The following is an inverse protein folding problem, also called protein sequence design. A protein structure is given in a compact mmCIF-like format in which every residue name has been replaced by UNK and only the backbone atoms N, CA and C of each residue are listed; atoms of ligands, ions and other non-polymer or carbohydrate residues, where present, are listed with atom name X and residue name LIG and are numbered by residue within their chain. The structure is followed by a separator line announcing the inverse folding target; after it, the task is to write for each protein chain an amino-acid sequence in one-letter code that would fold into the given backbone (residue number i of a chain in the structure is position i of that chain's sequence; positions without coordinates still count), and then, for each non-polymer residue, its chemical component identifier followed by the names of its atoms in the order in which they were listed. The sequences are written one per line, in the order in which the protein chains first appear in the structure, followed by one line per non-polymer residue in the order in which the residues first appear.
data_IF_893142902707
#
_entry.id   IF_893142902707
#
_cell.length_a   1.000
_cell.length_b   1.000
_cell.length_c   1.000
_cell.angle_alpha   90.00
_cell.angle_beta   90.00
_cell.angle_gamma   90.00
#
_symmetry.space_group_name_H-M   'P 1'
#
loop_
_entity.id
_entity.type
_entity.pdbx_description
1 polymer ?
#
# COMPACT_ATOMS: atom_id res chain seq x y z
N UNK A 1 -15.80 0.08 1.11
CA UNK A 1 -14.81 0.00 0.05
C UNK A 1 -15.50 1.10 -1.04
N UNK A 2 -14.57 2.24 -1.02
CA UNK A 2 -14.88 3.02 -2.68
C UNK A 2 -15.11 2.00 -3.54
N UNK A 3 -16.01 2.81 -4.45
CA UNK A 3 -16.58 2.58 -5.60
C UNK A 3 -16.12 3.24 -6.43
N UNK A 4 -16.08 2.88 -8.04
CA UNK A 4 -15.64 4.16 -8.98
C UNK A 4 -16.41 5.50 -9.03
N UNK A 5 -17.46 5.68 -8.57
CA UNK A 5 -18.26 6.32 -8.62
C UNK A 5 -17.66 7.76 -7.53
N UNK A 6 -17.31 7.17 -6.24
CA UNK A 6 -16.56 8.18 -5.67
C UNK A 6 -14.85 8.56 -6.11
N UNK A 7 -14.52 7.86 -7.17
CA UNK A 7 -13.29 8.34 -8.04
C UNK A 7 -13.79 9.16 -8.92
N UNK A 8 -14.90 9.38 -9.32
CA UNK A 8 -15.15 10.17 -10.70
C UNK A 8 -14.19 11.53 -10.44
N UNK A 9 -14.65 11.96 -9.17
CA UNK A 9 -14.31 13.64 -8.67
C UNK A 9 -12.91 14.09 -9.17
N UNK A 10 -11.92 12.64 -9.09
CA UNK A 10 -10.38 12.94 -9.31
C UNK A 10 -10.55 12.97 -10.68
N UNK A 11 -11.09 12.75 -11.79
CA UNK A 11 -11.15 13.48 -13.12
C UNK A 11 -9.54 12.12 -13.95
N UNK A 12 -9.03 12.68 -14.89
CA UNK A 12 -7.67 11.72 -14.68
C UNK A 12 -6.93 11.56 -13.88
N UNK A 13 -6.91 11.35 -12.73
CA UNK A 13 -6.16 11.66 -11.63
C UNK A 13 -6.56 10.48 -11.16
N UNK A 14 -7.41 9.77 -11.33
CA UNK A 14 -8.43 8.71 -10.64
C UNK A 14 -7.49 7.13 -10.64
N UNK A 15 -6.76 7.08 -11.65
CA UNK A 15 -6.09 6.13 -11.99
C UNK A 15 -4.84 5.89 -11.47
N UNK A 16 -3.93 7.21 -10.94
CA UNK A 16 -2.97 7.56 -10.25
C UNK A 16 -3.39 7.18 -8.97
N UNK A 17 -4.44 7.16 -8.28
CA UNK A 17 -4.70 7.74 -6.32
C UNK A 17 -5.26 6.74 -5.90
N UNK A 18 -6.17 5.74 -6.92
CA UNK A 18 -6.77 4.19 -6.51
C UNK A 18 -6.85 2.81 -7.88
N UNK A 19 -6.84 1.93 -7.66
CA UNK A 19 -7.43 1.03 -9.17
C UNK A 19 -8.15 1.47 -9.40
N UNK A 20 -9.19 0.78 -10.46
CA UNK A 20 -10.45 0.43 -10.44
C UNK A 20 -11.04 -0.26 -9.70
N UNK A 21 -12.23 -0.74 -9.02
CA UNK A 21 -12.94 -1.41 -8.12
C UNK A 21 -12.71 -3.01 -8.94
N UNK A 22 -12.97 -3.15 -10.50
CA UNK A 22 -13.21 -4.30 -11.15
C UNK A 22 -11.49 -5.25 -10.47
N UNK A 23 -10.45 -4.44 -10.90
CA UNK A 23 -8.92 -4.43 -10.73
C UNK A 23 -8.97 -4.97 -9.65
N UNK A 24 -9.03 -4.84 -8.59
CA UNK A 24 -9.23 -4.35 -7.04
C UNK A 24 -9.91 -6.29 -7.28
N UNK A 25 -11.07 -6.55 -7.02
CA UNK A 25 -11.70 -7.56 -7.15
C UNK A 25 -10.46 -8.69 -7.72
N UNK A 26 -10.62 -8.39 -9.19
CA UNK A 26 -9.59 -9.62 -9.64
C UNK A 26 -8.12 -9.78 -8.95
N UNK A 27 -7.43 -8.90 -8.09
CA UNK A 27 -6.40 -8.85 -7.58
C UNK A 27 -6.93 -9.66 -6.11
N UNK A 28 -7.86 -9.68 -5.82
CA UNK A 28 -8.14 -10.13 -4.25
C UNK A 28 -8.40 -11.39 -4.18
N UNK A 29 -9.23 -12.15 -5.53
CA UNK A 29 -9.52 -13.33 -5.82
C UNK A 29 -8.59 -13.98 -6.29
N UNK A 30 -7.18 -13.86 -6.44
CA UNK A 30 -5.78 -14.96 -6.65
C UNK A 30 -5.83 -15.59 -5.98
N UNK A 31 -5.25 -16.79 -5.91
CA UNK A 31 -5.39 -18.06 -5.34
C UNK A 31 -4.08 -17.84 -4.09
N UNK A 32 -4.40 -17.79 -2.90
CA UNK A 32 -3.47 -18.12 -1.67
C UNK A 32 -3.65 -18.75 -0.61
N UNK A 33 -2.29 -19.36 -0.36
CA UNK A 33 -2.45 -20.40 0.67
C UNK A 33 -1.22 -19.91 2.00
N UNK A 34 -2.09 -19.12 2.84
CA UNK A 34 -1.32 -18.63 4.24
C UNK A 34 0.04 -19.20 5.14
N UNK A 35 -0.60 -21.01 4.63
CA UNK A 35 0.64 -21.85 5.08
C UNK A 35 1.95 -22.09 4.26
N UNK A 36 1.69 -21.73 2.92
CA UNK A 36 2.88 -21.99 1.59
C UNK A 36 3.34 -20.66 1.33
N UNK A 37 2.85 -19.44 1.58
CA UNK A 37 2.99 -18.00 1.25
C UNK A 37 4.29 -17.69 2.21
N UNK A 38 4.95 -17.62 1.76
CA UNK A 38 6.23 -16.76 2.29
C UNK A 38 7.36 -15.87 1.02
N UNK A 39 8.05 -14.63 1.75
CA UNK A 39 9.05 -14.30 1.46
C UNK A 39 10.31 -14.37 1.63
N UNK A 40 11.27 -15.20 1.07
CA UNK A 40 12.46 -15.66 1.28
C UNK A 40 13.74 -14.43 1.18
N UNK A 41 14.45 -14.02 1.81
CA UNK A 41 15.88 -13.38 1.99
C UNK A 41 16.65 -13.70 1.08
N UNK A 42 17.00 -12.63 -0.05
CA UNK A 42 18.13 -13.40 -0.80
C UNK A 42 19.22 -12.10 -1.33
N UNK A 43 20.68 -12.27 -1.00
CA UNK A 43 21.67 -10.74 -1.00
C UNK A 43 21.57 -10.13 -2.48
N UNK A 44 20.77 -10.95 -3.52
CA UNK A 44 20.99 -9.60 -4.65
C UNK A 44 19.64 -8.99 -4.67
N UNK A 45 18.30 -9.35 -4.26
CA UNK A 45 17.33 -8.73 -4.50
C UNK A 45 16.77 -8.28 -3.28
N UNK A 46 16.98 -8.68 -1.97
CA UNK A 46 16.69 -8.62 -0.32
C UNK A 46 15.78 -9.54 -0.33
N UNK A 47 14.69 -9.54 -1.17
CA UNK A 47 13.62 -10.12 -0.17
C UNK A 47 12.63 -10.80 -1.91
N UNK A 48 12.17 -12.18 -1.81
CA UNK A 48 11.76 -13.06 -2.87
C UNK A 48 10.86 -13.77 -2.55
N UNK A 49 9.28 -13.50 -3.02
CA UNK A 49 8.40 -14.03 -2.90
C UNK A 49 8.39 -15.64 -3.35
N UNK A 50 8.06 -16.53 -2.31
CA UNK A 50 7.97 -18.08 -2.72
C UNK A 50 7.37 -18.78 -2.14
N UNK A 51 7.33 -20.04 -2.24
CA UNK A 51 6.56 -21.17 -1.55
C UNK A 51 7.08 -22.02 -1.17
N UNK A 52 6.88 -21.85 0.38
CA UNK A 52 7.59 -22.46 1.75
C UNK A 52 7.12 -24.49 1.43
N UNK A 53 8.13 -25.11 0.81
CA UNK A 53 8.22 -26.47 0.88
C UNK A 53 8.41 -27.35 2.25
N UNK A 54 9.25 -26.82 2.91
CA UNK A 54 9.87 -27.70 4.04
C UNK A 54 10.46 -26.58 5.22
N UNK A 55 10.47 -27.41 6.38
CA UNK A 55 11.23 -26.60 7.81
C UNK A 55 11.48 -28.10 8.38
N UNK A 56 12.63 -28.12 8.60
CA UNK A 56 13.82 -29.37 9.01
C UNK A 56 14.82 -28.91 9.56
N UNK A 57 15.32 -29.26 10.96
CA UNK A 57 16.90 -28.71 11.49
C UNK A 57 16.52 -27.36 11.35
N UNK A 58 15.83 -26.26 11.52
CA UNK A 58 16.32 -24.95 12.08
C UNK A 58 16.42 -24.23 10.57
N UNK A 59 16.29 -24.98 9.15
CA UNK A 59 16.19 -24.41 7.95
C UNK A 59 14.93 -24.29 7.43
N UNK A 60 14.48 -23.31 6.18
CA UNK A 60 13.55 -23.64 5.71
C UNK A 60 14.25 -23.67 4.19
N UNK A 61 13.25 -24.82 3.34
CA UNK A 61 13.68 -24.73 1.70
C UNK A 61 11.93 -24.22 1.01
N UNK A 62 12.04 -23.14 0.41
CA UNK A 62 11.10 -21.93 0.11
C UNK A 62 11.76 -22.06 -1.23
N UNK A 63 10.63 -22.43 -2.46
CA UNK A 63 10.64 -22.82 -3.97
C UNK A 63 10.21 -20.77 -4.42
N UNK A 64 11.28 -20.12 -5.35
CA UNK A 64 10.32 -18.86 -5.85
C UNK A 64 9.76 -18.82 -6.25
N UNK A 65 9.04 -17.84 -6.50
CA UNK A 65 7.99 -17.88 -7.75
C UNK A 65 8.64 -17.17 -8.95
N UNK A 66 8.86 -16.72 -8.99
CA UNK A 66 10.50 -15.80 -10.03
C UNK A 66 11.38 -17.08 -10.49
N UNK A 67 11.46 -18.14 -11.44
CA UNK A 67 12.36 -18.45 -11.84
C UNK A 67 12.45 -19.70 -10.86
N UNK A 68 11.69 -20.34 -10.43
CA UNK A 68 11.52 -21.65 -9.49
C UNK A 68 12.23 -22.05 -8.47
N UNK A 69 13.24 -21.28 -8.34
CA UNK A 69 14.55 -22.10 -7.99
C UNK A 69 14.47 -22.57 -6.42
N UNK A 70 14.74 -23.16 -5.93
CA UNK A 70 14.72 -23.22 -4.62
C UNK A 70 16.30 -22.83 -3.65
N UNK A 71 15.66 -22.44 -2.50
CA UNK A 71 16.60 -21.45 -1.53
C UNK A 71 16.32 -21.71 0.26
N UNK A 72 17.63 -22.44 0.75
CA UNK A 72 17.04 -23.06 1.56
C UNK A 72 17.81 -22.12 2.70
N UNK A 73 17.02 -21.26 3.64
CA UNK A 73 17.84 -20.52 4.71
C UNK A 73 17.39 -20.91 5.80
N UNK A 74 18.54 -19.89 6.26
CA UNK A 74 17.61 -20.10 8.11
C UNK A 74 16.28 -19.74 8.40
N UNK A 75 15.32 -20.28 9.33
CA UNK A 75 13.74 -20.31 9.71
C UNK A 75 13.65 -18.73 9.88
N UNK A 76 14.42 -17.75 10.42
CA UNK A 76 14.26 -16.49 10.66
C UNK A 76 14.49 -15.30 9.41
N UNK A 77 15.18 -16.35 8.28
CA UNK A 77 15.08 -15.29 7.19
C UNK A 77 14.15 -15.62 6.08
N UNK A 78 12.86 -16.40 6.50
CA UNK A 78 11.61 -16.76 5.87
C UNK A 78 10.78 -15.90 6.74
N UNK A 79 10.12 -14.93 5.89
CA UNK A 79 8.62 -13.99 5.88
C UNK A 79 7.31 -14.31 5.71
N UNK A 80 6.03 -14.41 6.46
CA UNK A 80 4.50 -14.44 5.66
C UNK A 80 4.04 -13.81 5.18
N UNK A 81 3.45 -13.61 4.00
CA UNK A 81 2.96 -13.02 3.67
C UNK A 81 1.70 -12.95 3.48
N UNK A 82 1.45 -11.43 3.29
CA UNK A 82 -0.23 -10.64 3.27
C UNK A 82 -0.92 -11.24 2.65
N UNK A 83 -2.57 -12.17 2.44
CA UNK A 83 -3.25 -12.44 1.51
C UNK A 83 -3.66 -11.44 0.79
N UNK A 84 -4.16 -11.15 -0.69
CA UNK A 84 -4.40 -10.45 -1.62
C UNK A 84 -5.64 -9.46 -1.16
N UNK A 85 -6.48 -9.50 -0.61
CA UNK A 85 -6.99 -8.64 0.23
C UNK A 85 -6.28 -7.48 0.86
N UNK A 86 -4.94 -7.41 0.75
CA UNK A 86 -4.17 -6.31 1.03
C UNK A 86 -3.19 -6.16 0.22
N UNK A 87 -3.21 -6.22 -1.05
CA UNK A 87 -2.50 -5.72 -2.15
C UNK A 87 -2.63 -5.11 -2.44
N UNK A 88 -1.60 -3.58 -2.87
CA UNK A 88 -1.53 -2.58 -2.92
C UNK A 88 -2.48 -1.79 -1.77
N UNK A 89 -2.48 -1.60 -1.09
CA UNK A 89 -3.38 -1.30 0.61
C UNK A 89 -3.28 0.23 0.29
N UNK A 90 -3.85 1.12 0.66
CA UNK A 90 -3.69 2.52 1.10
C UNK A 90 -3.06 3.00 2.41
N UNK A 91 -3.25 2.06 3.44
CA UNK A 91 -2.96 2.12 4.83
C UNK A 91 -1.82 0.92 4.95
N UNK A 92 -0.53 0.72 5.32
CA UNK A 92 -0.01 -0.75 5.76
C UNK A 92 0.12 -0.96 6.72
N UNK A 93 -0.73 0.35 7.76
CA UNK A 93 -1.21 0.05 8.82
C UNK A 93 -2.03 -1.15 9.72
N UNK A 94 -2.58 -1.42 8.31
CA UNK A 94 -3.74 -2.03 8.21
C UNK A 94 -3.72 -3.86 8.04
N UNK A 95 -2.25 -4.02 7.31
CA UNK A 95 -1.69 -5.39 7.21
C UNK A 95 -1.78 -6.25 8.44
N UNK A 96 -2.15 -7.62 8.28
CA UNK A 96 -1.82 -8.82 9.14
C UNK A 96 -0.69 -9.05 9.18
N UNK A 97 0.30 -8.69 8.83
CA UNK A 97 1.60 -9.13 8.45
C UNK A 97 2.92 -7.82 8.53
N UNK A 98 3.06 -7.48 9.85
CA UNK A 98 3.84 -5.92 9.00
C UNK A 98 4.99 -6.07 9.63
N UNK A 99 5.88 -7.03 8.61
CA UNK A 99 7.38 -6.99 7.85
C UNK A 99 8.17 -6.67 7.40
N UNK A 100 9.27 -6.57 7.50
CA UNK A 100 10.22 -5.34 6.01
C UNK A 100 9.70 -5.91 4.84
N UNK A 101 9.90 -7.32 4.39
CA UNK A 101 9.22 -7.16 2.81
C UNK A 101 7.46 -6.78 2.64
N UNK A 102 7.30 -6.92 3.80
CA UNK A 102 5.48 -6.96 3.02
C UNK A 102 5.27 -5.39 3.00
N UNK A 103 5.86 -4.31 3.66
CA UNK A 103 6.03 -3.10 3.41
C UNK A 103 6.60 -2.76 2.03
N UNK A 104 7.74 -3.33 1.93
CA UNK A 104 8.78 -3.26 0.48
C UNK A 104 7.88 -3.85 -0.44
N UNK A 105 7.22 -4.48 -0.55
CA UNK A 105 6.10 -5.20 -1.76
C UNK A 105 5.30 -4.30 -1.73
N UNK A 106 4.46 -3.73 -0.83
CA UNK A 106 3.22 -3.20 -0.74
C UNK A 106 3.80 -1.74 -1.90
N UNK A 107 4.91 -0.99 -1.35
CA UNK A 107 5.61 0.24 -2.01
C UNK A 107 6.08 -0.49 -3.34
N UNK A 108 6.68 -1.32 -3.50
CA UNK A 108 7.10 -2.08 -5.04
C UNK A 108 5.53 -1.92 -5.67
N UNK A 109 4.78 -2.87 -5.40
CA UNK A 109 3.50 -2.63 -6.02
C UNK A 109 2.75 -1.75 -6.40
N UNK A 110 2.55 -0.60 -5.25
CA UNK A 110 1.93 0.55 -5.81
C UNK A 110 2.30 1.67 -6.54
N UNK A 111 3.73 1.37 -7.02
CA UNK A 111 4.81 2.60 -7.28
C UNK A 111 4.70 1.77 -8.72
N UNK A 112 4.79 0.53 -8.82
CA UNK A 112 4.22 -0.14 -10.26
C UNK A 112 3.36 0.32 -11.14
N UNK A 113 2.52 0.50 -10.02
CA UNK A 113 0.72 1.00 -10.75
C UNK A 113 1.09 2.22 -10.68
N UNK A 114 1.53 2.63 -10.80
CA UNK A 114 1.94 4.60 -10.62
C UNK A 114 1.26 5.49 -9.54
N UNK A 115 1.13 4.65 -8.59
CA UNK A 115 -0.01 5.05 -7.12
C UNK A 115 1.41 5.64 -6.11
N UNK A 116 2.11 6.63 -6.09
CA UNK A 116 3.07 7.32 -5.67
C UNK A 116 3.65 7.52 -3.71
N UNK A 117 1.90 7.33 -3.55
CA UNK A 117 1.19 7.88 -2.23
C UNK A 117 0.93 6.85 -1.27
N UNK A 118 1.46 6.49 -0.23
CA UNK A 118 1.03 5.61 0.49
C UNK A 118 0.69 5.84 1.98
N UNK A 119 0.11 5.51 2.75
CA UNK A 119 -0.18 5.47 4.23
C UNK A 119 0.57 4.51 5.14
N UNK A 120 1.17 5.21 5.82
CA UNK A 120 1.68 3.87 7.17
C UNK A 120 1.45 4.57 8.25
N UNK A 121 0.18 4.31 8.65
CA UNK A 121 0.02 4.81 10.39
C UNK A 121 -0.34 6.28 9.87
N UNK A 122 0.59 6.83 11.21
CA UNK A 122 0.28 8.32 10.74
C UNK A 122 1.22 9.27 9.75
N UNK A 123 2.09 8.03 9.17
CA UNK A 123 3.47 8.71 7.75
C UNK A 123 2.43 8.48 6.73
N UNK A 124 3.07 9.63 6.00
CA UNK A 124 2.53 9.67 4.53
C UNK A 124 3.51 9.56 3.94
N UNK A 125 4.06 8.20 2.73
CA UNK A 125 5.30 7.87 2.42
C UNK A 125 4.48 8.36 0.84
N UNK A 126 5.95 8.91 0.38
CA UNK A 126 6.09 8.99 -1.34
C UNK A 126 7.40 8.85 -1.83
N UNK A 127 7.16 7.95 -3.08
CA UNK A 127 8.33 7.39 -3.68
C UNK A 127 8.26 8.77 -4.84
N UNK A 128 9.43 8.87 -5.42
CA UNK A 128 9.68 9.99 -6.73
C UNK A 128 9.57 9.22 -7.45
N UNK A 129 8.62 9.89 -8.22
CA UNK A 129 7.76 9.13 -9.78
C UNK A 129 8.64 8.95 -11.19
N UNK A 130 9.65 9.67 -10.95
CA UNK A 130 10.54 10.47 -11.96
C UNK A 130 9.93 10.62 -13.33
N UNK A 131 8.58 10.92 -13.33
CA UNK A 131 7.49 11.16 -13.89
C UNK A 131 6.35 12.35 -13.97
N UNK A 132 6.23 13.03 -14.64
CA UNK A 132 4.65 13.80 -14.79
C UNK A 132 3.84 13.14 -14.27
N UNK A 133 2.84 13.06 -13.44
CA UNK A 133 1.73 12.70 -12.99
C UNK A 133 0.88 14.05 -12.73
N UNK A 134 -0.28 13.08 -13.23
CA UNK A 134 -1.66 14.42 -13.36
C UNK A 134 -2.67 14.75 -12.17
N UNK A 135 -1.88 14.36 -11.14
CA UNK A 135 -2.35 14.20 -9.93
C UNK A 135 -2.29 15.38 -9.01
N UNK A 136 -2.01 16.63 -9.44
CA UNK A 136 -1.99 17.97 -8.74
C UNK A 136 -2.53 19.18 -9.59
N UNK A 137 -3.64 18.78 -10.57
CA UNK A 137 -4.43 19.84 -10.76
C UNK A 137 -5.35 20.06 -10.21
N UNK A 138 -6.20 21.23 -10.20
CA UNK A 138 -6.83 22.46 -9.56
C UNK A 138 -7.92 21.24 -9.26
N UNK A 139 -8.75 20.08 -10.40
CA UNK A 139 -9.86 19.36 -10.19
C UNK A 139 -9.47 18.50 -8.71
N UNK A 140 -7.81 18.10 -8.50
CA UNK A 140 -7.51 17.25 -7.59
C UNK A 140 -7.95 17.65 -5.98
N UNK A 141 -7.19 19.05 -6.10
CA UNK A 141 -6.93 19.93 -5.22
C UNK A 141 -8.93 20.51 -4.86
N UNK A 142 -9.53 20.67 -5.23
CA UNK A 142 -11.21 20.93 -4.77
C UNK A 142 -11.24 19.35 -4.70
N UNK A 143 -10.73 18.20 -5.07
CA UNK A 143 -11.39 16.66 -4.49
C UNK A 143 -11.01 16.29 -3.36
N UNK A 144 -10.19 16.93 -2.87
CA UNK A 144 -9.72 16.62 -1.40
C UNK A 144 -10.11 17.57 -0.28
N UNK A 145 -10.96 18.48 -0.72
CA UNK A 145 -11.07 19.62 0.12
C UNK A 145 -11.84 19.24 1.30
N UNK A 146 -11.43 19.37 2.51
CA UNK A 146 -12.58 19.48 3.55
C UNK A 146 -12.80 17.18 3.88
N UNK A 147 -11.81 16.94 2.91
CA UNK A 147 -12.24 15.02 2.80
C UNK A 147 -11.16 14.68 4.62
N UNK A 148 -12.00 13.86 5.32
CA UNK A 148 -10.93 12.85 6.20
C UNK A 148 -10.18 11.80 5.60
N UNK A 149 -8.93 12.21 5.74
CA UNK A 149 -8.09 10.79 5.68
C UNK A 149 -8.44 9.52 4.85
N UNK A 150 -10.02 9.20 5.32
CA UNK A 150 -10.00 7.92 5.54
C UNK A 150 -11.76 8.06 4.18
N UNK A 151 -11.83 9.26 3.69
CA UNK A 151 -12.82 9.43 2.25
C UNK A 151 -12.25 9.48 1.05
N UNK A 152 -10.58 9.64 1.05
CA UNK A 152 -9.36 9.99 0.01
C UNK A 152 -8.46 8.89 -0.37
N UNK A 153 -8.09 8.53 -1.62
CA UNK A 153 -6.98 8.22 -1.58
C UNK A 153 -5.89 8.56 -0.78
N UNK A 154 -4.64 8.32 -0.89
CA UNK A 154 -3.74 8.75 -0.40
C UNK A 154 -2.62 9.63 -0.69
N UNK A 155 -2.33 10.87 -0.32
CA UNK A 155 -1.96 11.77 -1.28
C UNK A 155 -1.61 13.28 -0.24
N UNK A 156 -0.81 14.35 -0.61
CA UNK A 156 -0.10 14.95 0.25
C UNK A 156 -1.06 15.85 0.35
N UNK A 157 -1.78 16.47 -0.46
CA UNK A 157 -3.34 17.50 -0.24
C UNK A 157 -4.27 16.89 0.57
N UNK A 158 -4.54 15.57 1.16
CA UNK A 158 -5.02 15.20 2.12
C UNK A 158 -4.20 15.75 3.46
N UNK A 159 -2.91 15.36 3.56
CA UNK A 159 -2.10 16.05 4.90
C UNK A 159 -2.34 16.96 4.44
N UNK A 160 -2.13 18.10 3.65
CA UNK A 160 -1.82 19.64 3.93
C UNK A 160 -3.25 20.32 4.19
N UNK A 161 -4.47 19.57 3.79
CA UNK A 161 -5.95 19.69 4.04
C UNK A 161 -6.36 19.30 5.90
N UNK A 162 -6.07 18.52 5.81
CA UNK A 162 -6.53 17.80 7.30
C UNK A 162 -5.56 18.58 8.36
N UNK A 163 -4.32 19.25 7.85
CA UNK A 163 -3.29 19.68 8.85
C UNK A 163 -4.26 21.55 8.88
N UNK A 164 -4.52 22.01 8.01
CA UNK A 164 -5.41 23.47 7.66
C UNK A 164 -6.58 23.02 8.41
N UNK A 165 -7.33 21.58 8.22
CA UNK A 165 -8.89 21.86 9.02
C UNK A 165 -8.26 22.01 10.64
N UNK A 166 -7.82 21.14 11.35
CA UNK A 166 -7.14 21.21 11.86
C UNK A 166 -6.55 22.50 13.11
N UNK A 167 -6.13 23.25 12.38
CA UNK A 167 -5.51 24.57 12.58
C UNK A 167 -7.10 25.24 13.02
N UNK A 168 -7.75 25.15 11.77
CA UNK A 168 -9.28 26.16 12.35
C UNK A 168 -9.96 25.48 13.19
N UNK A 169 -9.82 24.12 13.31
CA UNK A 169 -10.42 23.48 14.71
C UNK A 169 -10.34 23.80 15.72
N UNK A 170 -9.09 23.59 16.46
CA UNK A 170 -8.27 24.08 17.16
C UNK A 170 -8.61 25.65 17.85
N UNK A 171 -8.27 26.63 16.58
CA UNK A 171 -8.59 27.70 17.13
C UNK A 171 -9.92 28.13 17.75
N UNK A 172 -10.95 27.78 16.82
CA UNK A 172 -12.31 27.79 17.02
C UNK A 172 -12.45 27.48 18.44
N UNK A 173 -12.14 26.59 19.01
CA UNK A 173 -12.09 25.64 20.05
C UNK A 173 -11.53 26.66 21.26
N UNK A 174 -10.32 27.16 21.08
CA UNK A 174 -9.30 28.07 21.68
C UNK A 174 -10.08 29.14 21.94
N UNK A 175 -10.95 29.97 21.31
CA UNK A 175 -11.61 31.58 21.11
C UNK A 175 -13.04 30.83 21.50
N UNK A 176 -13.41 29.82 22.14
CA UNK A 176 -15.04 29.49 22.28
C UNK A 176 -15.96 29.93 21.55
N UNK A 177 -16.18 29.47 20.18
CA UNK A 177 -17.14 29.71 19.39
C UNK A 177 -17.47 28.32 18.49
N UNK A 178 -17.95 27.38 19.23
CA UNK A 178 -18.27 26.11 19.23
C UNK A 178 -18.75 25.46 20.85
#
# INVERSE_FOLDING_TARGET
MSTDAEMEVFGPAAIYLRKPERERIEAQNTPFDAKTAFFVAEPKEMYLKGKLISREGGKATVQTLEGGQKLTVKEDDIHPMNPPKFDKIEDMAMMTHLNEPCVLYNLKERYAAWMIYTYSGLFCVTVNPYKWLPVYDSVVVGAYRGKKRIEAPPHIFSISDNAYQFMLTVENLVQGRL
#
